data_IF_379475055846
#
_entry.id   IF_379475055846
#
_cell.length_a   1.000
_cell.length_b   1.000
_cell.length_c   1.000
_cell.angle_alpha   90.00
_cell.angle_beta   90.00
_cell.angle_gamma   90.00
#
_symmetry.space_group_name_H-M   'P 1'
#
loop_
_entity.id
_entity.type
_entity.pdbx_description
1 polymer ?
#
# COMPACT_ATOMS: atom_id res chain seq x y z
N UNK A 1 -52.71 -5.78 -1.62
CA UNK A 1 -51.35 -6.82 -2.09
C UNK A 1 -50.44 -6.25 -3.01
N UNK A 2 -50.62 -5.23 -3.88
CA UNK A 2 -49.57 -4.42 -4.95
C UNK A 2 -48.66 -3.91 -3.98
N UNK A 3 -49.44 -2.58 -2.82
CA UNK A 3 -48.82 -2.03 -2.06
C UNK A 3 -47.80 -2.27 -0.94
N UNK A 4 -48.13 -3.69 -0.83
CA UNK A 4 -47.14 -4.70 0.17
C UNK A 4 -45.63 -4.65 -0.24
N UNK A 5 -46.03 -5.23 -1.49
CA UNK A 5 -45.14 -5.74 -2.40
C UNK A 5 -43.96 -4.58 -2.52
N UNK A 6 -44.58 -3.58 -2.96
CA UNK A 6 -43.68 -2.39 -3.30
C UNK A 6 -43.13 -1.46 -1.76
N UNK A 7 -43.57 -1.72 -1.04
CA UNK A 7 -43.03 -1.45 1.06
C UNK A 7 -41.65 -2.41 0.87
N UNK A 8 -42.23 -3.60 0.79
CA UNK A 8 -41.09 -4.49 0.60
C UNK A 8 -39.66 -4.54 0.08
N UNK A 9 -39.91 -4.60 -1.00
CA UNK A 9 -38.69 -4.03 -2.24
C UNK A 9 -38.11 -2.80 -1.95
N UNK A 10 -38.92 -1.96 -1.47
CA UNK A 10 -38.44 -0.53 -1.15
C UNK A 10 -37.35 -0.72 -0.07
N UNK A 11 -37.96 -1.36 1.06
CA UNK A 11 -36.76 -1.93 2.17
C UNK A 11 -35.76 -2.48 2.26
N UNK A 12 -35.96 -3.86 0.65
CA UNK A 12 -35.04 -4.64 0.55
C UNK A 12 -34.25 -3.71 -0.01
N UNK A 13 -34.05 -3.13 -0.77
CA UNK A 13 -33.29 -2.18 -1.83
C UNK A 13 -32.20 -1.14 -0.95
N UNK A 14 -33.41 -0.82 -0.02
CA UNK A 14 -32.67 0.02 0.91
C UNK A 14 -31.52 -0.25 1.78
N UNK A 15 -31.76 -1.57 2.55
CA UNK A 15 -30.96 -2.39 3.40
C UNK A 15 -29.44 -2.85 2.45
N UNK A 16 -29.73 -3.18 1.14
CA UNK A 16 -28.69 -3.73 -0.04
C UNK A 16 -28.19 -2.04 -0.07
N UNK A 17 -28.53 -1.12 0.13
CA UNK A 17 -27.83 0.39 -0.36
C UNK A 17 -26.98 0.61 1.19
N UNK A 18 -27.46 0.42 2.34
CA UNK A 18 -26.99 0.82 3.51
C UNK A 18 -25.40 -0.33 3.47
N UNK A 19 -25.70 -1.55 3.09
CA UNK A 19 -24.55 -2.46 3.41
C UNK A 19 -23.19 -1.66 1.76
N UNK A 20 -23.86 -1.51 1.03
CA UNK A 20 -22.67 -1.12 0.51
C UNK A 20 -21.98 0.48 0.69
N UNK A 21 -22.75 1.09 1.04
CA UNK A 21 -22.43 2.13 2.38
C UNK A 21 -20.95 1.62 3.57
N UNK A 22 -21.78 0.58 4.41
CA UNK A 22 -20.55 0.33 4.83
C UNK A 22 -19.40 -0.22 4.41
N UNK A 23 -19.40 -1.02 3.49
CA UNK A 23 -18.20 -1.34 2.70
C UNK A 23 -17.16 -0.01 2.27
N UNK A 24 -17.91 1.24 2.05
CA UNK A 24 -17.45 2.48 1.61
C UNK A 24 -16.61 2.68 2.49
N UNK A 25 -15.95 2.19 3.81
CA UNK A 25 -14.45 2.59 4.36
C UNK A 25 -13.48 2.85 3.05
N UNK A 26 -13.62 4.24 3.14
CA UNK A 26 -12.60 4.96 2.53
C UNK A 26 -11.18 4.91 3.86
N UNK A 27 -10.49 3.90 3.05
CA UNK A 27 -9.17 3.62 3.65
C UNK A 27 -8.26 4.98 3.70
N UNK A 28 -8.88 6.08 4.15
CA UNK A 28 -7.80 7.20 3.99
C UNK A 28 -8.18 7.58 5.64
N UNK A 29 -7.22 6.56 6.58
CA UNK A 29 -7.06 6.55 8.13
C UNK A 29 -5.14 6.80 7.46
N UNK A 30 -4.46 8.03 7.60
CA UNK A 30 -3.16 7.74 7.56
C UNK A 30 -2.30 8.29 6.51
N UNK A 31 -2.44 9.51 6.15
CA UNK A 31 -1.45 10.66 5.87
C UNK A 31 -0.24 10.47 6.98
N UNK A 32 -0.14 9.59 7.77
CA UNK A 32 1.23 10.09 8.59
C UNK A 32 2.31 10.18 7.76
N UNK A 33 2.99 11.67 8.43
CA UNK A 33 3.84 12.17 7.66
C UNK A 33 5.33 11.54 8.32
N UNK A 34 5.27 10.18 7.32
CA UNK A 34 6.46 9.43 7.74
C UNK A 34 7.71 9.97 7.16
N UNK A 35 8.64 10.26 8.09
CA UNK A 35 10.41 10.67 7.63
C UNK A 35 10.82 9.90 7.62
N UNK A 36 11.55 9.08 6.30
CA UNK A 36 12.58 8.51 6.55
C UNK A 36 14.33 9.13 6.17
N UNK A 37 14.51 8.09 7.19
CA UNK A 37 16.11 8.63 7.23
C UNK A 37 16.98 7.60 5.91
N UNK A 38 18.12 8.03 5.76
CA UNK A 38 18.78 6.89 4.96
C UNK A 38 19.86 7.23 5.42
N UNK A 39 20.99 5.84 6.01
CA UNK A 39 21.78 5.99 6.18
C UNK A 39 22.72 5.58 5.17
N UNK A 40 22.85 4.63 4.39
CA UNK A 40 23.13 3.89 2.89
C UNK A 40 22.38 3.65 2.33
N UNK A 41 23.18 4.10 1.18
CA UNK A 41 22.67 3.73 -0.42
C UNK A 41 23.53 2.89 -1.62
N UNK A 42 22.54 1.80 -1.98
CA UNK A 42 23.64 1.86 -3.04
C UNK A 42 22.72 1.52 -4.44
N UNK A 43 23.30 1.20 -5.82
CA UNK A 43 22.73 1.68 -6.70
C UNK A 43 22.92 0.21 -7.28
N UNK A 44 21.27 0.20 -7.98
CA UNK A 44 20.68 -1.04 -8.49
C UNK A 44 21.73 -1.40 -9.48
N UNK A 45 22.05 -3.06 -9.61
CA UNK A 45 22.74 -3.24 -10.92
C UNK A 45 21.98 -4.64 -11.66
N UNK A 46 22.21 -4.84 -12.72
CA UNK A 46 21.81 -5.58 -13.57
C UNK A 46 21.01 -7.04 -13.24
N UNK A 47 19.52 -7.32 -13.42
CA UNK A 47 19.46 -8.07 -12.81
C UNK A 47 18.42 -7.89 -11.51
N UNK A 48 18.93 -6.99 -10.96
CA UNK A 48 18.19 -6.56 -9.36
C UNK A 48 16.86 -6.40 -9.18
N UNK A 49 15.96 -6.99 -8.59
CA UNK A 49 14.31 -6.56 -8.10
C UNK A 49 14.40 -5.90 -6.58
N UNK A 50 13.30 -5.72 -6.12
CA UNK A 50 13.50 -5.43 -4.61
C UNK A 50 13.71 -6.39 -3.57
N UNK A 51 12.85 -7.54 -4.00
CA UNK A 51 13.02 -9.04 -3.32
C UNK A 51 14.44 -9.30 -3.60
N UNK A 52 15.18 -9.09 -4.56
CA UNK A 52 16.82 -9.81 -4.50
C UNK A 52 17.43 -8.83 -3.91
N UNK A 53 17.73 -7.72 -4.09
CA UNK A 53 17.87 -6.16 -3.14
C UNK A 53 17.99 -6.46 -1.48
N UNK A 54 16.84 -7.24 -0.87
CA UNK A 54 16.35 -6.91 0.41
C UNK A 54 17.09 -8.47 1.02
N UNK A 55 16.72 -9.09 0.04
CA UNK A 55 17.50 -10.40 0.45
C UNK A 55 18.96 -10.27 0.83
N UNK A 56 19.41 -10.15 -0.04
CA UNK A 56 21.04 -9.13 -0.39
C UNK A 56 21.52 -8.55 1.01
N UNK A 57 20.87 -7.52 2.10
CA UNK A 57 21.37 -7.14 2.54
C UNK A 57 20.09 -7.58 3.82
N UNK A 58 19.59 -8.80 4.23
CA UNK A 58 19.23 -9.68 4.40
C UNK A 58 17.93 -8.32 5.59
N UNK A 59 17.47 -7.66 4.82
CA UNK A 59 16.20 -6.90 5.33
C UNK A 59 14.60 -8.21 4.56
N UNK A 60 13.94 -7.91 5.69
CA UNK A 60 12.35 -8.04 5.16
C UNK A 60 11.78 -7.47 3.59
N UNK A 61 10.76 -7.69 2.82
CA UNK A 61 10.51 -6.84 1.74
C UNK A 61 9.36 -5.78 2.06
N UNK A 62 8.93 -6.00 3.29
CA UNK A 62 8.10 -4.83 3.89
C UNK A 62 8.62 -3.50 4.25
N UNK A 63 9.83 -4.37 5.59
CA UNK A 63 10.99 -3.52 6.03
C UNK A 63 11.41 -2.41 5.33
N UNK A 64 12.10 -2.85 3.57
CA UNK A 64 12.97 -2.85 2.76
C UNK A 64 11.74 -1.68 2.33
N UNK A 65 10.36 -2.08 1.78
CA UNK A 65 9.49 -1.00 1.35
C UNK A 65 9.51 0.43 2.51
N UNK A 66 9.35 0.21 3.69
CA UNK A 66 9.02 0.99 4.71
C UNK A 66 10.04 2.20 4.27
N UNK A 67 11.24 2.32 4.24
CA UNK A 67 12.53 2.90 3.93
C UNK A 67 12.72 3.37 2.56
N UNK A 68 11.81 2.82 1.50
CA UNK A 68 11.90 2.80 0.21
C UNK A 68 10.49 3.20 -0.81
N UNK A 69 9.74 4.24 -0.14
CA UNK A 69 8.35 4.79 0.02
C UNK A 69 8.09 4.90 -1.81
N UNK A 70 9.33 5.23 -3.08
CA UNK A 70 9.30 6.11 -3.45
C UNK A 70 9.38 4.81 -4.84
N UNK A 71 9.57 3.61 -4.78
CA UNK A 71 10.34 2.55 -5.21
C UNK A 71 9.40 2.13 -6.24
N UNK A 72 9.37 2.01 -7.76
CA UNK A 72 8.57 0.94 -7.85
C UNK A 72 9.39 -0.39 -8.57
N UNK A 73 8.78 -1.47 -7.86
CA UNK A 73 9.37 -2.61 -7.65
C UNK A 73 9.29 -3.65 -9.26
N UNK A 74 8.28 -2.89 -10.04
CA UNK A 74 7.83 -3.57 -11.63
C UNK A 74 8.90 -2.48 -12.44
N UNK A 75 9.88 -1.85 -11.85
CA UNK A 75 10.27 -0.93 -12.87
C UNK A 75 11.26 -0.08 -12.04
N UNK A 76 12.37 -1.35 -11.84
CA UNK A 76 13.58 -0.63 -10.84
C UNK A 76 14.26 -0.53 -12.22
N UNK A 77 15.42 -0.04 -11.91
CA UNK A 77 16.59 0.46 -12.71
C UNK A 77 18.17 0.00 -12.66
N UNK A 78 19.33 -0.06 -13.39
CA UNK A 78 20.10 -0.19 -13.67
C UNK A 78 20.65 1.21 -13.04
N UNK A 79 21.44 1.34 -11.93
CA UNK A 79 21.89 2.60 -11.40
C UNK A 79 20.87 3.62 -10.69
N UNK A 80 19.83 3.39 -10.44
CA UNK A 80 18.82 3.81 -9.56
C UNK A 80 19.42 3.76 -7.64
N UNK A 81 19.36 4.51 -6.92
CA UNK A 81 20.02 4.36 -6.07
C UNK A 81 18.64 4.17 -4.85
N UNK A 82 19.27 2.92 -4.19
CA UNK A 82 18.07 2.38 -3.09
C UNK A 82 19.16 2.17 -1.53
N UNK A 83 18.09 2.48 -1.09
CA UNK A 83 17.99 3.20 0.50
C UNK A 83 18.07 1.41 1.04
N UNK A 84 19.23 1.02 1.72
CA UNK A 84 19.71 -0.48 2.18
C UNK A 84 19.67 -0.14 3.73
N UNK A 85 19.75 0.16 4.63
CA UNK A 85 20.02 1.11 5.89
C UNK A 85 19.48 2.32 6.13
N UNK A 86 18.16 2.41 6.66
CA UNK A 86 17.34 3.41 7.16
C UNK A 86 16.31 3.22 8.21
N UNK A 87 15.68 4.21 8.76
CA UNK A 87 14.99 4.65 10.09
C UNK A 87 13.50 5.63 9.16
N UNK A 88 12.30 4.78 9.86
CA UNK A 88 10.88 5.45 9.64
C UNK A 88 10.82 5.85 10.93
N UNK A 89 10.43 7.56 11.24
CA UNK A 89 9.74 8.34 12.26
C UNK A 89 8.32 8.89 11.99
N UNK A 90 7.60 8.73 12.67
CA UNK A 90 6.37 9.56 12.85
C UNK A 90 5.81 10.90 13.03
#
# INVERSE_FOLDING_TARGET
MASLFVKMAAILSVYLMFIALAESRSTLSGFKNSVVTCNQVIGAQSGDDCTSISKSVRLGLESFLAINPNINCVSIFVGQWVCVDGTVTN
#
